data_IF_309874939979
#
_entry.id   IF_309874939979
#
_cell.length_a   1.000
_cell.length_b   1.000
_cell.length_c   1.000
_cell.angle_alpha   90.00
_cell.angle_beta   90.00
_cell.angle_gamma   90.00
#
_symmetry.space_group_name_H-M   'P 1'
#
loop_
_entity.id
_entity.type
_entity.pdbx_description
1 polymer ?
#
# COMPACT_ATOMS: atom_id res chain seq x y z
N UNK A 1 6.71 36.95 -6.72
CA UNK A 1 6.77 36.14 -5.66
C UNK A 1 6.47 34.74 -5.45
N UNK A 2 7.72 34.27 -5.16
CA UNK A 2 7.97 32.23 -5.56
C UNK A 2 6.74 32.24 -4.44
N UNK A 3 5.34 31.19 -4.33
CA UNK A 3 4.88 31.11 -3.54
C UNK A 3 6.02 29.52 -3.35
N UNK A 4 6.35 29.14 -1.58
CA UNK A 4 6.87 27.83 -2.02
C UNK A 4 5.98 26.71 -1.52
N UNK A 5 5.59 26.36 -2.66
CA UNK A 5 4.55 24.78 -2.49
C UNK A 5 5.14 24.52 -1.78
N UNK A 6 4.41 23.73 -0.47
CA UNK A 6 4.52 23.29 0.69
C UNK A 6 5.25 21.50 0.09
N UNK A 7 5.77 21.23 -0.48
CA UNK A 7 5.82 19.59 -0.14
C UNK A 7 4.82 18.51 0.10
N UNK A 8 4.33 17.93 -0.95
CA UNK A 8 2.85 16.88 -0.12
C UNK A 8 3.02 15.89 0.61
N UNK A 9 2.41 15.76 1.57
CA UNK A 9 2.08 14.98 3.09
C UNK A 9 2.01 13.17 2.43
N UNK A 10 3.01 12.40 3.09
CA UNK A 10 2.43 11.15 2.50
C UNK A 10 2.74 9.89 4.11
N UNK A 11 2.06 9.40 4.37
CA UNK A 11 1.75 8.27 5.24
C UNK A 11 1.66 6.79 4.64
N UNK A 12 2.65 6.03 4.58
CA UNK A 12 2.53 4.63 4.21
C UNK A 12 2.94 3.66 5.57
N UNK A 13 1.92 3.03 5.43
CA UNK A 13 2.19 2.02 6.61
C UNK A 13 2.56 0.90 6.57
N UNK A 14 3.91 0.60 7.49
CA UNK A 14 4.65 -1.03 7.19
C UNK A 14 5.63 -0.79 5.85
N UNK A 15 6.37 0.42 6.37
CA UNK A 15 7.19 0.78 5.20
C UNK A 15 8.72 0.26 5.22
N UNK A 16 9.31 -0.10 6.35
CA UNK A 16 10.17 -0.83 7.29
C UNK A 16 11.42 -1.89 5.42
N UNK A 17 10.58 -1.96 5.13
CA UNK A 17 10.93 -3.06 4.04
C UNK A 17 9.62 -3.42 3.24
N UNK A 18 9.91 -4.37 1.83
CA UNK A 18 9.53 -4.85 1.10
C UNK A 18 8.41 -3.59 0.08
N UNK A 19 7.31 -4.33 -0.14
CA UNK A 19 6.34 -3.47 -0.88
C UNK A 19 6.15 -1.80 0.09
N UNK A 20 6.00 -1.57 0.90
CA UNK A 20 5.98 -0.80 2.25
C UNK A 20 7.35 0.47 1.76
N UNK A 21 8.38 0.22 1.85
CA UNK A 21 9.38 0.36 1.18
C UNK A 21 9.59 1.25 -0.14
N UNK A 22 9.31 0.22 -1.04
CA UNK A 22 9.37 0.37 -2.61
C UNK A 22 8.19 1.83 -2.79
N UNK A 23 7.12 1.72 -2.48
CA UNK A 23 5.99 2.69 -2.59
C UNK A 23 6.61 4.29 -1.52
N UNK A 24 6.95 3.96 -0.54
CA UNK A 24 7.40 5.25 0.00
C UNK A 24 8.80 5.50 -0.92
N UNK A 25 9.72 4.76 -1.40
CA UNK A 25 11.12 5.63 -1.92
C UNK A 25 10.53 6.34 -2.87
N UNK A 26 9.47 5.84 -3.79
CA UNK A 26 8.99 6.31 -4.86
C UNK A 26 8.21 8.20 -4.93
N UNK A 27 7.54 7.58 -3.49
CA UNK A 27 6.38 9.17 -2.91
C UNK A 27 7.91 9.58 -2.70
N UNK A 28 8.72 9.46 -1.74
CA UNK A 28 10.44 10.49 -1.82
C UNK A 28 10.79 10.99 -2.87
N UNK A 29 11.00 9.72 -4.55
CA UNK A 29 11.59 10.85 -5.04
C UNK A 29 10.91 11.31 -5.78
N UNK A 30 9.54 11.88 -5.85
CA UNK A 30 8.75 12.61 -6.56
C UNK A 30 8.40 14.24 -5.19
N UNK A 31 9.76 13.88 -4.33
CA UNK A 31 9.86 15.27 -3.48
C UNK A 31 9.08 15.62 -2.41
N UNK A 32 8.15 14.27 -1.97
CA UNK A 32 6.97 14.36 -0.98
C UNK A 32 8.36 14.14 0.56
N UNK A 33 7.49 14.64 1.43
CA UNK A 33 7.49 13.90 2.48
C UNK A 33 6.90 12.94 2.93
N UNK A 34 7.60 12.27 3.45
CA UNK A 34 6.72 10.92 3.86
C UNK A 34 7.16 9.84 5.12
N UNK A 35 6.32 10.08 5.59
CA UNK A 35 6.05 8.84 7.14
C UNK A 35 6.12 7.53 6.80
N UNK A 36 7.37 6.94 7.32
CA UNK A 36 7.78 5.67 6.77
C UNK A 36 7.18 5.06 8.80
N UNK A 37 6.17 4.85 8.75
CA UNK A 37 5.73 3.82 9.73
C UNK A 37 6.09 2.12 9.41
N UNK A 38 6.41 1.65 11.25
CA UNK A 38 6.41 0.23 11.56
C UNK A 38 7.25 0.13 12.60
N UNK A 39 7.18 -1.46 12.86
CA UNK A 39 7.84 -1.53 14.03
C UNK A 39 9.48 -1.73 14.23
N UNK A 40 10.38 -1.91 13.18
CA UNK A 40 11.58 -2.24 13.16
C UNK A 40 12.27 -1.26 13.38
N UNK A 41 13.03 -0.64 14.18
CA UNK A 41 13.73 0.50 14.29
C UNK A 41 15.26 0.17 14.17
N UNK A 42 15.80 -1.34 14.45
CA UNK A 42 16.90 -1.38 14.85
C UNK A 42 17.28 -2.88 13.78
N UNK A 43 18.05 -3.15 13.21
CA UNK A 43 18.56 -4.15 12.55
C UNK A 43 18.48 -5.27 12.77
N UNK A 44 18.01 -6.45 12.89
CA UNK A 44 17.25 -7.77 14.06
C UNK A 44 16.25 -7.86 14.62
N UNK A 45 15.27 -6.68 14.93
CA UNK A 45 14.32 -6.31 14.97
C UNK A 45 12.98 -7.47 14.22
N UNK A 46 13.25 -8.20 13.24
CA UNK A 46 12.55 -8.65 12.56
C UNK A 46 13.28 -9.86 11.62
N UNK A 47 13.25 -10.68 11.11
CA UNK A 47 13.61 -11.89 10.49
C UNK A 47 14.29 -11.22 9.11
N UNK A 48 13.42 -10.64 8.71
CA UNK A 48 13.92 -9.34 7.11
C UNK A 48 14.45 -7.97 7.62
N UNK A 49 15.45 -8.32 6.70
CA UNK A 49 16.22 -6.81 7.04
C UNK A 49 15.32 -5.18 6.36
N UNK A 50 15.72 -4.29 6.76
CA UNK A 50 15.40 -3.28 6.66
C UNK A 50 15.18 -2.59 7.79
N UNK A 51 14.47 -0.94 8.03
CA UNK A 51 14.31 -0.42 9.48
C UNK A 51 13.41 0.90 8.80
N UNK A 52 12.82 1.68 9.49
CA UNK A 52 12.07 2.42 9.55
C UNK A 52 13.28 4.04 9.33
N UNK A 53 14.41 3.91 9.61
CA UNK A 53 15.50 4.89 9.70
C UNK A 53 16.39 4.54 8.64
N UNK A 54 16.50 3.34 7.95
CA UNK A 54 17.32 3.02 6.66
C UNK A 54 16.22 3.86 5.52
N UNK A 55 14.80 3.09 5.93
CA UNK A 55 13.83 3.74 4.61
C UNK A 55 13.88 5.05 4.27
N UNK A 56 13.99 5.83 5.53
CA UNK A 56 13.78 7.47 5.48
C UNK A 56 14.86 8.03 5.24
N UNK A 57 16.15 7.48 5.58
CA UNK A 57 17.13 8.21 4.29
C UNK A 57 17.62 7.82 3.36
N UNK A 58 17.09 6.62 2.59
CA UNK A 58 17.08 6.28 1.27
C UNK A 58 15.96 7.15 0.98
N UNK A 59 14.62 7.73 1.25
CA UNK A 59 14.09 9.06 0.63
C UNK A 59 14.69 10.20 0.71
N UNK A 60 15.52 10.51 1.62
CA UNK A 60 16.24 11.61 1.57
C UNK A 60 17.15 11.86 0.46
N UNK A 61 17.79 10.55 0.10
CA UNK A 61 18.84 10.34 -0.85
C UNK A 61 18.37 10.61 -2.19
N UNK A 62 16.85 10.14 -2.33
CA UNK A 62 16.19 10.41 -3.23
C UNK A 62 15.48 12.13 -3.73
N UNK A 63 15.74 12.61 -2.99
CA UNK A 63 15.13 14.33 -3.00
C UNK A 63 13.71 14.32 -1.97
N UNK A 64 13.34 13.35 -1.41
CA UNK A 64 12.26 13.72 -0.48
C UNK A 64 12.93 13.91 0.66
N UNK A 65 12.13 13.83 1.57
CA UNK A 65 12.01 13.59 2.94
C UNK A 65 10.89 12.97 3.91
N UNK A 66 12.09 11.99 4.23
CA UNK A 66 11.91 10.53 5.50
C UNK A 66 11.53 10.91 6.45
N UNK A 67 10.33 10.73 6.73
CA UNK A 67 10.03 10.66 8.32
C UNK A 67 10.08 9.01 8.76
N UNK A 68 11.02 8.22 10.03
CA UNK A 68 10.71 7.50 10.70
C UNK A 68 9.94 7.49 11.70
N UNK A 69 8.62 6.87 12.07
CA UNK A 69 8.08 6.92 12.58
C UNK A 69 8.10 5.13 13.44
N UNK A 70 7.97 5.07 14.96
CA UNK A 70 7.44 3.91 15.38
C UNK A 70 6.28 3.98 15.44
N UNK A 71 5.33 2.32 15.01
CA UNK A 71 4.35 2.05 15.07
C UNK A 71 3.92 0.96 15.06
N UNK A 72 2.98 0.41 15.86
CA UNK A 72 2.49 -1.01 15.54
C UNK A 72 1.09 -0.84 15.33
N UNK A 73 1.05 -1.02 14.33
CA UNK A 73 -1.01 -1.12 13.13
C UNK A 73 -1.47 -2.00 14.21
N UNK A 74 -1.48 -2.91 15.13
CA UNK A 74 -2.16 -3.42 15.96
C UNK A 74 -2.65 -2.82 17.12
N UNK A 75 -2.17 -1.62 17.64
CA UNK A 75 -2.50 -0.54 18.88
C UNK A 75 -2.93 0.46 18.06
N UNK A 76 -4.08 0.92 18.29
CA UNK A 76 -4.99 1.88 17.54
C UNK A 76 -4.64 3.56 18.43
N UNK A 77 -4.04 3.15 19.60
CA UNK A 77 -3.43 4.51 20.70
C UNK A 77 -2.06 4.79 19.78
N UNK A 78 -1.36 4.20 19.54
CA UNK A 78 -0.60 4.32 18.80
C UNK A 78 -0.38 4.87 16.72
N UNK A 79 -0.96 4.83 16.35
CA UNK A 79 -2.04 4.73 15.14
C UNK A 79 -2.41 6.24 15.74
N UNK A 80 -3.17 6.70 15.83
CA UNK A 80 -3.90 7.93 16.47
C UNK A 80 -2.78 8.71 16.45
N UNK A 81 -1.29 8.54 17.68
CA UNK A 81 -0.25 9.16 18.02
C UNK A 81 0.36 9.62 16.66
N UNK A 82 0.45 8.59 15.76
CA UNK A 82 0.96 8.70 14.78
C UNK A 82 0.15 10.00 13.72
N UNK A 83 -1.25 10.22 13.12
CA UNK A 83 -1.61 11.18 12.68
C UNK A 83 -2.08 12.43 13.37
N UNK A 84 -1.88 12.19 14.74
CA UNK A 84 -2.05 13.77 15.65
C UNK A 84 -0.45 14.29 15.44
N UNK A 85 0.50 13.82 14.96
CA UNK A 85 2.13 13.80 14.81
C UNK A 85 2.13 14.89 13.47
N UNK A 86 1.32 14.00 12.57
CA UNK A 86 1.16 14.39 11.13
C UNK A 86 0.66 15.71 11.02
N UNK A 87 -0.73 15.87 11.68
CA UNK A 87 -1.33 16.96 11.81
C UNK A 87 -0.51 17.93 12.66
N UNK A 88 0.40 17.55 13.29
CA UNK A 88 1.07 19.07 14.24
C UNK A 88 2.09 19.24 13.68
N UNK A 89 2.98 18.45 12.77
CA UNK A 89 4.28 18.82 12.07
C UNK A 89 3.98 19.26 10.76
N UNK A 90 2.71 18.96 9.95
CA UNK A 90 2.95 19.34 8.70
C UNK A 90 1.03 20.03 8.60
N UNK A 91 0.61 20.00 9.18
CA UNK A 91 -0.92 20.34 8.79
C UNK A 91 -1.64 19.90 7.84
N UNK A 92 -1.09 18.73 6.92
CA UNK A 92 -1.86 18.43 5.79
C UNK A 92 -1.50 16.81 5.77
N UNK A 93 -2.12 16.21 5.25
CA UNK A 93 -2.02 14.68 4.42
C UNK A 93 -2.83 15.13 3.29
N UNK A 94 -1.96 14.61 2.29
CA UNK A 94 -2.45 14.04 0.78
C UNK A 94 -2.29 13.04 0.24
N UNK A 95 -1.67 11.71 0.81
CA UNK A 95 -1.39 10.35 0.33
C UNK A 95 -1.73 9.42 1.97
N UNK A 96 -2.28 8.56 1.85
CA UNK A 96 -2.30 7.26 2.99
C UNK A 96 -2.09 6.15 2.10
N UNK A 97 -1.38 5.36 2.52
CA UNK A 97 -1.18 4.06 1.29
C UNK A 97 -1.03 3.53 2.66
N UNK A 98 -2.17 2.41 2.96
CA UNK A 98 -2.45 1.32 3.48
C UNK A 98 -1.85 -0.01 2.73
N UNK A 99 -0.69 -0.10 3.65
CA UNK A 99 0.35 -1.36 3.06
C UNK A 99 0.84 -2.29 4.59
N UNK A 100 0.65 -2.16 5.76
CA UNK A 100 0.84 -3.03 6.63
C UNK A 100 0.24 -4.13 6.98
N UNK A 101 1.09 -4.77 6.70
CA UNK A 101 0.32 -6.08 6.68
C UNK A 101 0.71 -7.34 7.70
N UNK A 102 -0.08 -8.20 8.67
CA UNK A 102 0.54 -9.56 9.13
C UNK A 102 0.92 -11.05 8.23
N UNK A 103 2.11 -11.53 8.29
CA UNK A 103 2.39 -12.38 7.65
C UNK A 103 2.66 -13.56 7.99
N UNK A 104 1.96 -14.88 8.77
CA UNK A 104 2.59 -15.86 8.91
C UNK A 104 3.32 -16.66 7.73
N UNK A 105 4.38 -17.39 8.56
CA UNK A 105 5.24 -18.07 7.88
C UNK A 105 4.73 -19.62 6.93
N UNK A 106 3.28 -19.92 7.67
CA UNK A 106 2.31 -20.86 6.73
C UNK A 106 1.98 -20.27 5.96
N UNK A 107 1.57 -19.14 5.40
CA UNK A 107 0.67 -18.53 4.49
C UNK A 107 0.73 -19.20 3.23
N UNK A 108 1.93 -19.13 2.67
CA UNK A 108 1.88 -20.00 1.25
C UNK A 108 1.74 -21.25 1.28
N UNK A 109 1.96 -22.01 2.49
CA UNK A 109 1.97 -23.39 1.99
C UNK A 109 0.66 -24.06 2.08
N UNK A 110 0.86 -25.01 1.04
CA UNK A 110 -0.57 -25.70 0.70
C UNK A 110 -0.82 -26.68 1.57
N UNK A 111 -2.24 -26.71 1.32
CA UNK A 111 -3.15 -27.67 2.13
C UNK A 111 -4.77 -26.73 2.51
N UNK A 112 -5.94 -27.60 2.67
CA UNK A 112 -6.77 -26.75 3.59
C UNK A 112 -6.51 -25.78 4.70
N UNK A 113 -7.43 -24.80 4.90
CA UNK A 113 -7.38 -23.73 6.02
C UNK A 113 -6.79 -24.55 6.95
N UNK A 114 -7.66 -25.28 7.38
CA UNK A 114 -8.09 -25.93 8.85
C UNK A 114 -7.16 -26.97 9.61
N UNK A 115 -5.91 -27.26 8.63
CA UNK A 115 -4.56 -27.69 8.96
C UNK A 115 -3.53 -26.70 8.81
N UNK A 116 -3.56 -25.36 8.62
CA UNK A 116 -2.92 -24.29 8.80
C UNK A 116 -2.95 -23.79 10.35
N UNK A 117 -1.83 -22.79 10.48
CA UNK A 117 -1.78 -22.10 12.04
C UNK A 117 -3.26 -21.30 12.00
N UNK A 118 -4.24 -21.65 13.23
CA UNK A 118 -4.92 -20.27 13.16
C UNK A 118 -4.61 -18.96 13.71
N UNK A 119 -3.44 -18.79 13.86
CA UNK A 119 -2.72 -17.25 13.58
C UNK A 119 -2.61 -16.47 12.28
N UNK A 120 -2.90 -17.55 11.14
CA UNK A 120 -3.29 -16.75 9.61
C UNK A 120 -4.43 -15.91 9.77
N UNK A 121 -5.07 -16.00 10.96
CA UNK A 121 -6.42 -15.01 10.82
C UNK A 121 -6.37 -13.76 11.20
N UNK A 122 -4.45 -13.39 11.79
CA UNK A 122 -4.28 -12.45 12.68
C UNK A 122 -3.89 -11.00 11.29
N UNK A 123 -3.81 -11.43 10.20
CA UNK A 123 -3.83 -10.62 8.73
C UNK A 123 -5.24 -9.91 8.84
N UNK A 124 -6.14 -10.37 9.26
CA UNK A 124 -7.46 -9.32 9.32
C UNK A 124 -7.36 -8.39 10.36
N UNK A 125 -6.41 -8.39 12.02
CA UNK A 125 -5.99 -7.26 12.92
C UNK A 125 -5.11 -6.39 11.96
N UNK A 126 -4.01 -6.95 11.25
CA UNK A 126 -2.86 -6.33 10.84
C UNK A 126 -3.08 -6.58 9.01
N UNK A 127 -3.92 -5.81 8.68
CA UNK A 127 -3.86 -5.76 7.23
C UNK A 127 -5.05 -5.23 6.45
N UNK A 128 -6.48 -5.47 7.40
CA UNK A 128 -7.98 -5.31 7.24
C UNK A 128 -8.01 -4.11 8.86
N UNK A 129 -8.53 -4.46 9.50
CA UNK A 129 -8.91 -3.69 10.68
C UNK A 129 -8.22 -2.61 11.05
N UNK A 130 -6.85 -2.50 10.93
CA UNK A 130 -5.79 -1.28 10.41
C UNK A 130 -5.32 -0.57 9.88
N UNK A 131 -5.97 -1.11 8.11
CA UNK A 131 -6.43 -0.04 7.43
C UNK A 131 -7.51 0.66 7.89
N UNK A 132 -8.51 0.15 7.88
CA UNK A 132 -9.85 0.44 8.64
C UNK A 132 -8.68 2.21 9.40
N UNK A 133 -8.65 2.05 10.31
CA UNK A 133 -8.11 2.47 11.34
C UNK A 133 -7.15 4.00 11.24
N UNK A 134 -6.15 3.24 10.66
CA UNK A 134 -5.31 4.21 9.78
C UNK A 134 -6.33 5.55 8.89
N UNK A 135 -7.16 4.72 7.70
CA UNK A 135 -8.02 5.49 7.09
C UNK A 135 -9.03 6.72 8.07
N UNK A 136 -9.01 5.76 9.13
CA UNK A 136 -10.49 6.49 10.19
C UNK A 136 -9.58 8.08 10.50
N UNK A 137 -8.38 7.96 11.18
CA UNK A 137 -7.39 8.90 11.53
C UNK A 137 -6.51 9.69 10.39
N UNK A 138 -6.84 9.62 9.24
CA UNK A 138 -6.34 10.31 7.85
C UNK A 138 -7.36 11.13 7.09
N UNK A 139 -8.56 10.59 7.20
CA UNK A 139 -9.76 11.49 6.71
C UNK A 139 -10.45 12.64 6.99
N UNK A 140 -10.24 13.04 8.31
CA UNK A 140 -10.27 14.32 8.65
C UNK A 140 -9.56 15.10 8.36
N UNK A 141 -7.63 14.56 7.81
CA UNK A 141 -6.92 15.67 7.94
C UNK A 141 -6.95 15.97 6.18
N UNK A 142 -7.68 15.08 5.52
CA UNK A 142 -7.54 15.52 3.97
C UNK A 142 -9.06 15.61 3.99
N UNK A 143 -10.19 15.83 4.42
CA UNK A 143 -11.63 16.08 4.31
C UNK A 143 -11.56 17.98 4.49
N UNK A 144 -10.74 18.32 5.90
CA UNK A 144 -10.50 19.60 6.30
C UNK A 144 -9.44 20.20 4.87
N UNK A 145 -8.87 19.71 4.32
CA UNK A 145 -8.35 20.59 2.85
C UNK A 145 -9.06 19.90 1.86
N UNK A 146 -9.77 19.06 1.81
CA UNK A 146 -11.01 18.94 0.47
C UNK A 146 -9.83 18.39 -0.50
N UNK A 147 -9.17 17.72 -0.23
CA UNK A 147 -8.35 17.05 -1.24
C UNK A 147 -7.52 15.61 -0.18
N UNK A 148 -7.08 14.77 -1.17
CA UNK A 148 -6.27 13.78 -0.88
C UNK A 148 -6.30 12.62 -1.64
N UNK A 149 -5.61 11.13 -0.98
CA UNK A 149 -5.37 9.77 -1.82
C UNK A 149 -5.54 8.91 -0.44
N UNK A 150 -6.25 8.07 -0.35
CA UNK A 150 -6.50 6.68 0.49
C UNK A 150 -5.91 5.76 -0.54
N UNK A 151 -5.08 4.94 -0.64
CA UNK A 151 -4.35 3.75 -1.06
C UNK A 151 -4.42 2.65 -0.62
N UNK A 152 -5.32 1.77 -1.00
CA UNK A 152 -5.04 0.29 -0.55
C UNK A 152 -4.25 -0.46 -1.37
N UNK A 153 -2.75 -1.27 -0.70
CA UNK A 153 -2.39 -2.02 -1.39
C UNK A 153 -3.11 -3.79 -1.34
N UNK A 154 -3.52 -4.14 -2.18
CA UNK A 154 -4.67 -5.17 -2.72
C UNK A 154 -4.01 -6.41 -3.31
N UNK A 155 -4.87 -7.29 -3.89
CA UNK A 155 -3.75 -8.56 -4.67
C UNK A 155 -4.92 -9.16 -5.81
N UNK A 156 -4.67 -10.29 -6.56
CA UNK A 156 -5.65 -10.90 -7.00
C UNK A 156 -6.16 -11.89 -6.40
N UNK A 157 -5.61 -12.22 -5.34
CA UNK A 157 -6.11 -13.17 -4.51
C UNK A 157 -7.82 -12.83 -3.45
N UNK A 158 -8.19 -11.52 -3.70
CA UNK A 158 -9.53 -10.46 -3.79
C UNK A 158 -10.48 -11.64 -4.61
N UNK A 159 -10.25 -12.03 -5.95
CA UNK A 159 -10.92 -12.44 -6.75
C UNK A 159 -10.95 -14.33 -6.81
N UNK A 160 -9.61 -14.69 -6.89
CA UNK A 160 -9.26 -15.66 -6.99
C UNK A 160 -8.92 -16.15 -5.73
N UNK A 161 -8.52 -17.56 -5.50
CA UNK A 161 -7.92 -18.34 -4.50
C UNK A 161 -6.56 -18.19 -4.40
N UNK A 162 -5.81 -17.37 -2.91
CA UNK A 162 -4.96 -17.43 -3.29
C UNK A 162 -4.53 -17.46 -1.41
N UNK A 163 -3.37 -18.30 -0.72
CA UNK A 163 -3.02 -18.51 0.24
C UNK A 163 -4.09 -18.44 1.06
N UNK A 164 -5.28 -18.77 1.00
CA UNK A 164 -6.22 -19.18 2.08
C UNK A 164 -7.34 -18.11 2.39
N UNK A 165 -8.13 -18.27 3.05
CA UNK A 165 -9.31 -17.40 3.87
C UNK A 165 -9.14 -16.45 4.30
N UNK A 166 -8.61 -16.40 4.89
CA UNK A 166 -8.04 -14.91 5.94
C UNK A 166 -7.57 -14.37 5.00
N UNK A 167 -6.52 -14.68 4.47
CA UNK A 167 -5.70 -13.87 2.83
C UNK A 167 -7.14 -13.12 1.91
N UNK A 168 -7.85 -13.74 1.33
CA UNK A 168 -8.61 -13.51 0.53
C UNK A 168 -9.70 -12.54 0.90
N UNK A 169 -10.15 -12.62 2.45
CA UNK A 169 -11.21 -12.12 2.92
C UNK A 169 -10.05 -10.40 3.41
N UNK A 170 -9.11 -10.42 3.60
CA UNK A 170 -8.49 -9.19 3.91
C UNK A 170 -8.28 -8.78 2.61
N UNK A 171 -7.99 -9.09 1.59
CA UNK A 171 -7.69 -8.44 0.20
C UNK A 171 -9.05 -7.87 -0.44
N UNK A 172 -9.87 -8.77 -0.11
CA UNK A 172 -11.76 -8.32 -0.77
C UNK A 172 -12.08 -7.20 0.84
N UNK A 173 -11.84 -7.41 1.68
CA UNK A 173 -12.13 -6.60 2.48
C UNK A 173 -11.64 -4.92 2.34
N UNK A 174 -9.90 -4.69 2.02
CA UNK A 174 -9.61 -3.59 1.54
C UNK A 174 -10.21 -3.03 0.25
N UNK A 175 -10.59 -4.04 -0.78
CA UNK A 175 -11.47 -3.43 -1.98
C UNK A 175 -12.50 -2.92 -1.50
N UNK A 176 -13.57 -3.65 -0.48
CA UNK A 176 -14.57 -3.22 -0.36
C UNK A 176 -14.20 -1.67 0.41
N UNK A 177 -12.99 -1.62 1.38
CA UNK A 177 -13.23 -0.08 2.15
C UNK A 177 -12.94 1.44 0.70
N UNK A 178 -12.17 0.43 -0.16
CA UNK A 178 -11.90 1.67 -0.96
C UNK A 178 -13.05 1.82 -1.75
N UNK A 179 -14.12 1.04 -2.21
CA UNK A 179 -15.52 1.41 -2.55
C UNK A 179 -16.53 2.32 -1.61
N UNK A 180 -16.40 1.53 -0.38
CA UNK A 180 -16.98 2.70 0.74
C UNK A 180 -16.66 3.62 1.20
N UNK A 181 -15.69 4.00 1.42
CA UNK A 181 -14.78 5.43 1.82
C UNK A 181 -15.33 6.59 0.79
N UNK A 182 -14.96 5.66 -0.58
CA UNK A 182 -14.86 6.57 -1.48
C UNK A 182 -16.52 7.48 -1.76
N UNK A 183 -17.19 6.76 -0.83
CA UNK A 183 -18.83 7.56 -1.33
C UNK A 183 -18.93 8.37 -0.10
N UNK A 184 -18.03 8.45 1.00
CA UNK A 184 -18.50 8.96 2.16
C UNK A 184 -17.43 10.62 1.96
N UNK A 185 -16.60 10.09 1.43
CA UNK A 185 -14.92 10.99 1.04
C UNK A 185 -15.52 11.93 -0.55
N UNK A 186 -16.35 11.88 -1.04
CA UNK A 186 -16.43 12.52 -2.81
C UNK A 186 -16.77 13.59 -1.99
N UNK A 187 -17.67 14.26 -1.33
CA UNK A 187 -18.49 15.77 -0.71
C UNK A 187 -16.91 16.51 -0.11
N UNK A 188 -15.84 15.32 -0.39
CA UNK A 188 -14.41 16.60 0.22
C UNK A 188 -13.30 16.24 -1.03
N UNK A 189 -14.22 16.37 -1.77
CA UNK A 189 -12.55 15.49 -2.85
C UNK A 189 -11.43 14.45 -2.50
N UNK A 190 -11.63 13.65 -1.95
CA UNK A 190 -10.74 12.45 -1.23
C UNK A 190 -11.54 11.60 -2.52
N UNK A 191 -10.06 11.03 -2.96
CA UNK A 191 -10.45 9.70 -3.82
C UNK A 191 -10.03 8.30 -2.77
N UNK A 192 -10.32 7.89 -2.91
CA UNK A 192 -9.79 6.57 -2.14
C UNK A 192 -10.03 4.91 -3.40
N UNK A 193 -8.75 4.27 -3.15
CA UNK A 193 -8.46 3.07 -4.43
C UNK A 193 -7.92 1.91 -4.02
N UNK A 194 -8.17 1.07 -4.52
CA UNK A 194 -7.92 -0.29 -3.84
C UNK A 194 -6.64 -0.68 -5.55
N UNK A 195 -5.52 -1.18 -5.05
CA UNK A 195 -4.52 -1.36 -6.37
C UNK A 195 -3.75 -2.94 -6.09
N UNK A 196 -4.23 -3.53 -6.93
CA UNK A 196 -3.99 -5.29 -7.24
C UNK A 196 -2.32 -4.79 -7.98
N UNK A 197 -1.39 -5.18 -7.09
CA UNK A 197 0.06 -5.67 -7.12
C UNK A 197 0.16 -6.57 -8.05
N UNK A 198 1.68 -6.60 -8.72
CA UNK A 198 2.07 -7.70 -9.23
C UNK A 198 2.85 -8.40 -8.56
N UNK A 199 3.58 -9.97 -9.02
CA UNK A 199 4.75 -10.17 -7.87
C UNK A 199 5.63 -9.28 -7.98
N UNK A 200 6.14 -8.92 -6.51
CA UNK A 200 7.13 -8.24 -6.64
C UNK A 200 8.50 -8.50 -5.66
N UNK A 201 9.41 -7.95 -6.32
CA UNK A 201 10.93 -8.34 -6.17
C UNK A 201 11.32 -7.73 -4.85
N UNK A 202 10.45 -8.11 -3.69
CA UNK A 202 11.13 -8.01 -1.84
C UNK A 202 12.36 -8.88 -1.54
N UNK A 203 12.47 -8.29 -0.29
CA UNK A 203 13.47 -9.49 0.44
C UNK A 203 13.15 -10.63 0.86
N UNK A 204 11.67 -10.64 0.73
CA UNK A 204 10.64 -11.66 1.40
C UNK A 204 10.61 -13.07 0.21
N UNK A 205 10.31 -12.40 -1.13
CA UNK A 205 10.29 -13.18 -2.34
C UNK A 205 11.35 -13.47 -3.10
N UNK A 206 12.36 -12.52 -3.03
CA UNK A 206 13.75 -12.79 -3.49
C UNK A 206 14.33 -14.29 -2.40
N UNK A 207 14.33 -14.13 -1.54
CA UNK A 207 14.54 -14.94 -0.54
C UNK A 207 14.24 -16.53 -0.71
N UNK A 208 12.69 -16.68 -0.94
CA UNK A 208 12.11 -17.90 -1.56
C UNK A 208 12.46 -17.64 -2.87
N UNK A 209 13.09 -17.17 -3.64
CA UNK A 209 13.17 -17.45 -5.15
C UNK A 209 14.93 -18.12 -5.02
N UNK A 210 15.70 -17.56 -3.97
CA UNK A 210 17.12 -18.37 -4.40
C UNK A 210 16.73 -19.67 -3.53
N UNK A 211 15.89 -20.14 -2.15
CA UNK A 211 16.09 -21.37 -1.74
C UNK A 211 15.26 -22.01 -2.98
N UNK A 212 14.43 -21.76 -3.33
CA UNK A 212 13.76 -22.40 -4.88
C UNK A 212 13.86 -22.10 -6.62
N UNK A 213 15.20 -22.10 -6.96
CA UNK A 213 15.33 -20.88 -8.32
C UNK A 213 14.56 -21.74 -9.46
N UNK A 214 14.26 -23.27 -9.72
CA UNK A 214 13.47 -23.70 -10.74
C UNK A 214 11.95 -23.78 -10.75
N UNK A 215 11.64 -23.19 -9.70
CA UNK A 215 10.23 -23.08 -9.37
C UNK A 215 9.45 -21.25 -10.01
N UNK A 216 10.52 -20.96 -9.67
CA UNK A 216 9.94 -19.22 -9.59
C UNK A 216 10.76 -18.24 -10.58
N UNK A 217 11.95 -18.98 -11.43
CA UNK A 217 12.74 -18.73 -12.55
C UNK A 217 11.65 -17.52 -13.45
N UNK A 218 10.94 -17.80 -14.24
CA UNK A 218 9.76 -17.22 -14.55
C UNK A 218 8.92 -15.89 -13.94
N UNK A 219 8.72 -16.25 -13.13
CA UNK A 219 8.27 -15.06 -12.26
C UNK A 219 9.24 -13.98 -11.77
N UNK A 220 10.32 -14.23 -12.09
CA UNK A 220 11.03 -13.71 -11.32
C UNK A 220 11.83 -12.56 -12.30
N UNK A 221 11.27 -13.29 -13.82
CA UNK A 221 11.88 -12.32 -15.17
C UNK A 221 10.63 -10.76 -14.87
N UNK A 222 9.63 -11.11 -14.61
CA UNK A 222 8.40 -10.35 -14.96
C UNK A 222 7.95 -9.38 -13.53
N UNK A 223 8.76 -9.79 -12.21
CA UNK A 223 8.22 -9.08 -10.96
C UNK A 223 8.41 -7.90 -11.70
N UNK A 224 7.48 -7.18 -10.41
CA UNK A 224 7.35 -5.53 -10.68
C UNK A 224 8.53 -5.00 -9.47
N UNK A 225 9.42 -3.88 -9.88
CA UNK A 225 10.11 -3.81 -8.69
C UNK A 225 9.00 -2.97 -7.10
N UNK A 226 9.22 -3.12 -5.99
CA UNK A 226 8.79 -2.41 -4.89
C UNK A 226 8.13 -1.47 -5.20
N UNK A 227 9.17 -0.02 -6.23
CA UNK A 227 8.54 1.04 -6.40
C UNK A 227 7.70 1.49 -7.10
N UNK A 228 7.14 0.57 -8.26
CA UNK A 228 6.64 0.55 -9.38
C UNK A 228 4.75 1.18 -8.98
N UNK A 229 4.44 0.39 -7.74
CA UNK A 229 3.22 0.61 -7.28
C UNK A 229 3.16 2.05 -6.63
N UNK A 230 4.24 2.82 -6.06
CA UNK A 230 4.02 3.58 -5.37
C UNK A 230 3.94 5.26 -6.49
N UNK A 231 5.15 4.59 -7.97
CA UNK A 231 4.77 5.79 -9.09
C UNK A 231 3.81 5.69 -9.50
N UNK A 232 2.75 4.22 -9.69
CA UNK A 232 1.14 5.03 -9.79
C UNK A 232 0.82 5.35 -9.00
N UNK A 233 0.63 5.43 -7.49
CA UNK A 233 0.01 5.83 -6.50
C UNK A 233 0.02 7.25 -6.82
N UNK A 234 1.95 8.07 -6.92
CA UNK A 234 1.90 9.21 -7.10
C UNK A 234 1.16 9.91 -8.24
N UNK A 235 1.15 9.25 -9.54
CA UNK A 235 1.01 9.27 -10.43
C UNK A 235 -1.19 10.01 -10.47
N UNK A 236 -1.69 9.10 -9.64
CA UNK A 236 -3.09 9.08 -9.32
C UNK A 236 -3.07 10.33 -8.34
N UNK A 237 -2.57 10.85 -7.55
CA UNK A 237 -2.73 11.79 -6.11
C UNK A 237 -2.20 12.93 -7.43
N UNK A 238 -1.31 13.08 -8.68
CA UNK A 238 -1.16 14.08 -9.70
C UNK A 238 -2.43 14.13 -10.50
N UNK A 239 -3.28 13.27 -10.77
CA UNK A 239 -4.08 13.43 -11.61
C UNK A 239 -5.14 14.50 -11.38
N UNK A 240 -5.53 15.11 -11.86
CA UNK A 240 -6.38 16.50 -11.32
C UNK A 240 -8.05 15.56 -11.49
N UNK A 241 -7.68 14.78 -12.60
CA UNK A 241 -9.43 13.72 -12.43
C UNK A 241 -9.32 12.73 -11.56
N UNK A 242 -8.22 12.52 -10.75
CA UNK A 242 -8.10 11.45 -9.51
C UNK A 242 -9.65 11.10 -8.99
N UNK A 243 -10.66 12.11 -8.84
CA UNK A 243 -12.02 11.65 -8.21
C UNK A 243 -12.74 10.42 -9.53
N UNK A 244 -12.36 10.24 -11.15
CA UNK A 244 -13.07 9.53 -11.68
C UNK A 244 -12.45 8.43 -11.12
N UNK A 245 -11.41 7.72 -10.64
CA UNK A 245 -10.52 6.68 -10.06
C UNK A 245 -11.30 6.49 -9.03
N UNK A 246 -11.60 7.00 -8.10
CA UNK A 246 -12.45 6.86 -6.93
C UNK A 246 -13.25 5.86 -6.42
N UNK A 247 -13.30 5.13 -5.71
CA UNK A 247 -14.05 3.85 -5.41
C UNK A 247 -13.81 2.55 -6.43
N UNK A 248 -12.78 2.75 -7.01
CA UNK A 248 -12.14 1.80 -8.23
C UNK A 248 -11.26 0.97 -7.58
N UNK A 249 -11.49 -0.71 -7.90
CA UNK A 249 -10.15 -1.63 -7.49
C UNK A 249 -9.53 -2.01 -9.05
N UNK A 250 -8.19 -1.55 -8.75
CA UNK A 250 -7.50 -1.29 -10.09
C UNK A 250 -6.43 -2.05 -10.21
N UNK A 251 -5.95 -3.19 -11.27
CA UNK A 251 -4.63 -3.70 -11.72
C UNK A 251 -3.49 -2.63 -11.88
N UNK A 252 -2.71 -2.74 -11.17
CA UNK A 252 -1.12 -1.88 -10.84
C UNK A 252 -0.77 -1.46 -12.31
N UNK A 253 -0.65 -2.52 -12.86
CA UNK A 253 -0.15 -2.61 -14.11
C UNK A 253 -1.24 -1.71 -15.33
N UNK A 254 -2.16 -1.95 -15.39
CA UNK A 254 -3.45 -1.32 -16.72
C UNK A 254 -3.46 0.03 -15.68
N UNK A 255 -3.52 0.16 -14.71
CA UNK A 255 -3.31 1.84 -13.98
C UNK A 255 -2.12 2.65 -15.10
N UNK A 256 -1.04 2.07 -14.53
CA UNK A 256 0.41 2.43 -15.03
C UNK A 256 0.27 2.84 -16.69
N UNK A 257 0.02 2.37 -17.07
CA UNK A 257 -0.62 2.26 -18.82
C UNK A 257 -1.29 3.76 -19.12
N UNK A 258 -2.13 3.98 -17.96
CA UNK A 258 -3.07 5.63 -18.07
C UNK A 258 -2.01 6.47 -18.12
N UNK A 259 -1.16 6.75 -17.22
CA UNK A 259 -0.14 7.29 -16.93
C UNK A 259 1.47 7.27 -17.50
N UNK A 260 1.63 6.58 -18.09
CA UNK A 260 2.66 6.33 -19.63
C UNK A 260 3.57 5.93 -18.32
N UNK A 261 3.44 5.03 -17.27
CA UNK A 261 4.55 4.87 -16.31
C UNK A 261 5.24 3.16 -16.73
N UNK A 262 6.38 3.22 -17.24
CA UNK A 262 7.11 2.24 -16.92
C UNK A 262 7.54 1.76 -15.62
N UNK A 263 8.03 -0.15 -15.67
CA UNK A 263 8.90 -0.22 -14.24
C UNK A 263 10.08 0.38 -13.94
N UNK A 264 11.25 0.43 -13.12
CA UNK A 264 12.28 1.15 -12.94
C UNK A 264 13.12 0.50 -13.87
N UNK A 265 13.37 -0.85 -14.54
CA UNK A 265 13.92 -1.66 -15.97
C UNK A 265 13.51 -1.35 -17.11
N UNK A 266 12.54 0.10 -17.02
CA UNK A 266 11.85 0.41 -18.83
C UNK A 266 10.88 -0.74 -19.14
N UNK A 267 10.46 -1.77 -18.23
CA UNK A 267 9.67 -2.74 -19.20
C UNK A 267 7.94 -2.47 -18.41
N UNK A 268 7.47 -2.73 -18.80
CA UNK A 268 5.79 -3.06 -19.03
C UNK A 268 5.59 -4.22 -17.82
N UNK A 269 5.42 -3.76 -16.24
CA UNK A 269 4.53 -4.93 -15.86
C UNK A 269 3.13 -5.44 -16.99
N UNK A 270 3.10 -6.95 -16.93
CA UNK A 270 1.71 -7.61 -17.57
C UNK A 270 0.81 -7.29 -16.32
N UNK A 271 -0.51 -7.47 -17.27
CA UNK A 271 -1.74 -7.55 -16.18
C UNK A 271 -1.73 -8.89 -16.12
N UNK A 272 -2.77 -9.50 -15.26
CA UNK A 272 -2.44 -10.95 -14.89
C UNK A 272 -4.37 -10.80 -14.48
N UNK A 273 -4.97 -10.14 -15.19
CA UNK A 273 -6.66 -10.06 -15.15
C UNK A 273 -6.95 -11.40 -16.06
N UNK A 274 -6.36 -11.97 -16.66
CA UNK A 274 -6.90 -12.95 -17.88
C UNK A 274 -6.51 -14.27 -17.06
N UNK A 275 -5.27 -14.27 -16.27
CA UNK A 275 -5.06 -15.49 -15.74
C UNK A 275 -5.57 -15.73 -14.12
N UNK A 276 -5.96 -14.51 -13.69
CA UNK A 276 -6.47 -14.48 -12.09
C UNK A 276 -7.45 -14.12 -11.57
N UNK A 277 -7.95 -13.52 -12.64
CA UNK A 277 -9.35 -12.46 -12.73
C UNK A 277 -9.37 -11.27 -12.86
N UNK A 278 -10.38 -10.46 -12.78
CA UNK A 278 -10.43 -8.81 -12.94
C UNK A 278 -11.04 -8.26 -11.31
N UNK A 279 -10.60 -7.53 -11.20
CA UNK A 279 -11.98 -6.83 -10.21
C UNK A 279 -12.93 -6.90 -10.51
N UNK A 280 -13.54 -6.78 -9.79
CA UNK A 280 -15.74 -6.49 -9.22
C UNK A 280 -15.44 -5.44 -9.11
N UNK A 281 -16.05 -4.29 -9.71
CA UNK A 281 -16.55 -2.56 -9.16
C UNK A 281 -17.54 -2.42 -8.87
N UNK A 282 -17.65 -1.16 -7.75
CA UNK A 282 -18.60 -1.27 -7.16
C UNK A 282 -19.93 -1.27 -7.71
N UNK A 283 -21.02 -1.64 -7.23
CA UNK A 283 -22.46 -1.30 -7.53
C UNK A 283 -22.35 0.17 -7.39
N UNK A 284 -23.36 0.77 -8.25
CA UNK A 284 -24.11 1.86 -7.73
C UNK A 284 -24.84 2.38 -7.07
N UNK A 285 -25.17 1.27 -6.45
CA UNK A 285 -26.42 1.52 -5.49
C UNK A 285 -25.93 2.18 -4.08
N UNK A 286 -26.41 2.98 -3.32
CA UNK A 286 -26.15 3.48 -2.35
C UNK A 286 -27.81 3.41 -1.14
N UNK A 287 -27.34 2.45 0.09
CA UNK A 287 -28.21 2.26 0.93
C UNK A 287 -27.91 3.39 1.88
N UNK A 288 -29.07 4.14 1.81
CA UNK A 288 -28.73 5.73 2.99
C UNK A 288 -29.93 5.27 4.05
#
# INVERSE_FOLDING_TARGET
MTQTHEAPVAVVTGASRGAGKGIARALGAAGMTVYVTGRSQNQGDAPLPGTIHETAREIDALGGRGIAVACDHADDAQVKALFERVERETGRLDILVNNATYLHDQLILPGPFWEKSLDLVNILDVGLRSAYVASWYAAPLMAKRRSGLIAFTSSFGASCYMHGAAYGAQKSGVDKFAKDMAVDLKPFDVAAVSIWMGPLRTERTTRVWDEHPDLYKEFSLVAESPEFTGRVIQAIHADPQRMALSGQVLVGAEAALRYGIADLDGKQPPSYRDMLGGPVQAHPAIVA
#
